data_IF_901963616844
#
_entry.id   IF_901963616844
#
_cell.length_a   1.000
_cell.length_b   1.000
_cell.length_c   1.000
_cell.angle_alpha   90.00
_cell.angle_beta   90.00
_cell.angle_gamma   90.00
#
_symmetry.space_group_name_H-M   'P 1'
#
loop_
_entity.id
_entity.type
_entity.pdbx_description
1 polymer ?
#
# COMPACT_ATOMS: atom_id res chain seq x y z
N UNK A 1 9.46 -15.44 -5.39
CA UNK A 1 8.01 -15.86 -6.22
C UNK A 1 7.62 -14.94 -6.63
N UNK A 2 6.34 -15.09 -7.86
CA UNK A 2 6.17 -13.64 -8.68
C UNK A 2 4.88 -13.00 -8.18
N UNK A 3 5.03 -12.80 -6.79
CA UNK A 3 4.32 -12.19 -6.31
C UNK A 3 4.58 -10.92 -5.25
N UNK A 4 6.77 -10.97 -5.19
CA UNK A 4 6.72 -9.83 -4.28
C UNK A 4 6.87 -8.61 -5.23
N UNK A 5 6.54 -7.38 -4.63
CA UNK A 5 6.71 -6.31 -5.17
C UNK A 5 8.37 -5.62 -5.18
N UNK A 6 8.50 -4.52 -6.23
CA UNK A 6 9.65 -4.37 -6.48
C UNK A 6 9.77 -3.19 -7.59
N UNK A 7 10.52 -1.99 -6.70
CA UNK A 7 10.42 -1.14 -7.91
C UNK A 7 10.19 -1.09 -8.95
N UNK A 8 9.59 -0.44 -10.16
CA UNK A 8 9.80 -0.15 -11.75
C UNK A 8 11.38 0.23 -12.30
N UNK A 9 12.06 -0.34 -12.97
CA UNK A 9 13.06 0.25 -13.39
C UNK A 9 12.24 1.78 -14.76
N UNK A 10 13.20 2.25 -15.02
CA UNK A 10 12.67 3.38 -16.06
C UNK A 10 12.14 3.38 -17.38
N UNK A 11 12.51 1.97 -17.80
CA UNK A 11 11.79 1.18 -19.13
C UNK A 11 11.29 0.84 -19.19
N UNK A 12 10.23 0.03 -17.63
CA UNK A 12 8.73 -0.40 -16.99
C UNK A 12 8.29 1.19 -17.07
N UNK A 13 8.95 1.90 -16.00
CA UNK A 13 8.34 2.86 -16.08
C UNK A 13 7.29 3.90 -17.71
N UNK A 14 8.63 3.71 -18.76
CA UNK A 14 7.86 4.36 -20.20
C UNK A 14 6.84 3.38 -20.46
N UNK A 15 7.29 1.85 -20.35
CA UNK A 15 6.35 0.99 -21.49
C UNK A 15 5.06 1.21 -20.74
N UNK A 16 5.15 0.92 -19.41
CA UNK A 16 3.73 1.09 -18.23
C UNK A 16 3.15 2.32 -18.11
N UNK A 17 3.69 3.46 -18.24
CA UNK A 17 2.95 4.61 -18.27
C UNK A 17 1.72 4.69 -18.26
N UNK A 18 0.92 4.60 -19.69
CA UNK A 18 0.16 4.65 -19.79
C UNK A 18 -0.78 3.64 -18.90
N UNK A 19 -0.70 2.11 -18.60
CA UNK A 19 -1.18 1.27 -18.10
C UNK A 19 -1.54 1.41 -16.62
N UNK A 20 -0.31 2.05 -15.72
CA UNK A 20 -0.14 2.49 -14.25
C UNK A 20 -1.24 3.55 -13.67
N UNK A 21 -1.21 4.71 -14.45
CA UNK A 21 -2.36 5.70 -14.65
C UNK A 21 -1.51 6.77 -14.04
N UNK A 22 -2.22 7.73 -13.58
CA UNK A 22 -2.16 8.74 -12.38
C UNK A 22 -1.79 8.42 -11.14
N UNK A 23 -0.88 9.06 -10.52
CA UNK A 23 -0.51 8.52 -8.88
C UNK A 23 -1.67 8.63 -8.51
N UNK A 24 -2.11 8.18 -7.00
CA UNK A 24 -3.55 8.19 -6.11
C UNK A 24 -3.59 9.21 -5.26
N UNK A 25 -4.28 10.13 -5.36
CA UNK A 25 -4.43 11.89 -4.62
C UNK A 25 -3.90 11.47 -3.11
N UNK A 26 -3.16 11.73 -3.17
CA UNK A 26 -2.91 12.00 -1.31
C UNK A 26 -3.87 13.53 -1.04
N UNK A 27 -4.81 13.08 -0.01
CA UNK A 27 -5.09 14.19 0.76
C UNK A 27 -4.51 14.60 2.09
N UNK A 28 -4.91 15.66 3.12
CA UNK A 28 -4.57 15.56 4.42
C UNK A 28 -4.50 14.47 5.65
N UNK A 29 -5.31 13.95 5.05
CA UNK A 29 -5.53 12.76 5.79
C UNK A 29 -5.37 10.89 5.55
N UNK A 30 -4.76 11.22 3.97
CA UNK A 30 -4.16 10.33 3.80
C UNK A 30 -4.66 10.19 2.26
N UNK A 31 -4.56 8.97 1.96
CA UNK A 31 -4.87 8.42 0.63
C UNK A 31 -6.37 7.89 0.31
N UNK A 32 -7.19 8.07 -0.75
CA UNK A 32 -8.90 8.11 -0.52
C UNK A 32 -8.86 6.50 -0.71
N UNK A 33 -8.25 6.12 -1.62
CA UNK A 33 -8.22 4.63 -1.62
C UNK A 33 -8.20 3.68 -0.50
N UNK A 34 -7.25 4.25 0.03
CA UNK A 34 -6.85 3.58 1.35
C UNK A 34 -7.66 3.47 2.73
N UNK A 35 -7.90 4.84 2.49
CA UNK A 35 -9.06 5.35 3.35
C UNK A 35 -10.53 4.49 3.29
N UNK A 36 -10.74 4.24 2.17
CA UNK A 36 -12.67 3.95 1.78
C UNK A 36 -11.86 1.59 2.12
N UNK A 37 -10.87 1.34 1.73
CA UNK A 37 -10.51 0.15 2.41
C UNK A 37 -10.71 -0.19 3.48
N UNK A 38 -10.13 0.44 4.18
CA UNK A 38 -9.66 0.47 5.61
C UNK A 38 -11.74 0.40 6.37
N UNK A 39 -11.94 1.44 5.73
CA UNK A 39 -13.80 1.64 6.30
C UNK A 39 -14.49 0.85 5.57
N UNK A 40 -14.34 0.14 4.69
CA UNK A 40 -14.87 -1.34 4.41
C UNK A 40 -14.35 -2.28 4.55
N UNK A 41 -13.37 -2.57 5.74
CA UNK A 41 -12.77 -3.70 6.31
C UNK A 41 -12.26 -4.64 5.50
N UNK A 42 -11.82 -4.25 4.35
CA UNK A 42 -10.62 -4.98 3.70
C UNK A 42 -9.32 -5.55 4.12
N UNK A 43 -8.75 -4.43 4.89
CA UNK A 43 -7.91 -5.20 6.32
C UNK A 43 -8.40 -4.73 7.81
N UNK A 44 -8.09 -5.53 8.64
CA UNK A 44 -9.04 -5.04 9.70
C UNK A 44 -7.84 -4.88 11.10
N UNK A 45 -6.49 -5.24 10.59
CA UNK A 45 -5.53 -4.66 11.36
C UNK A 45 -5.07 -3.11 11.31
N UNK A 46 -5.59 -2.40 10.34
CA UNK A 46 -5.19 -1.50 10.33
C UNK A 46 -6.61 -0.76 10.57
N UNK A 47 -6.64 0.24 11.40
CA UNK A 47 -7.35 1.45 11.72
C UNK A 47 -7.35 2.87 11.26
N UNK A 48 -7.87 3.61 11.07
CA UNK A 48 -7.47 5.56 10.50
C UNK A 48 -7.02 6.07 11.43
N UNK A 49 -8.00 5.64 12.67
CA UNK A 49 -7.62 6.47 14.12
C UNK A 49 -6.03 6.32 14.50
N UNK A 50 -5.51 5.35 14.14
CA UNK A 50 -4.08 4.56 14.85
C UNK A 50 -2.77 5.03 13.82
N UNK A 51 -3.24 5.25 12.48
CA UNK A 51 -2.33 5.83 11.57
C UNK A 51 -1.38 7.02 11.99
N UNK A 52 -0.29 6.37 11.89
CA UNK A 52 0.68 7.75 12.79
C UNK A 52 1.54 8.47 11.35
N UNK A 53 1.36 7.37 10.56
CA UNK A 53 2.06 8.15 9.17
C UNK A 53 1.40 7.59 7.90
N UNK A 54 1.12 8.67 6.97
CA UNK A 54 1.24 7.84 5.37
C UNK A 54 2.65 8.34 4.62
N UNK A 55 2.84 7.42 4.33
CA UNK A 55 4.18 7.24 3.16
C UNK A 55 3.64 7.77 1.90
N UNK A 56 5.11 8.00 0.81
CA UNK A 56 4.80 8.25 -0.22
C UNK A 56 4.29 7.04 -1.51
N UNK A 57 3.60 7.85 -2.36
CA UNK A 57 3.16 6.67 -3.53
C UNK A 57 4.07 6.04 -4.45
N UNK A 58 4.59 5.25 -4.54
CA UNK A 58 5.57 4.74 -5.44
C UNK A 58 4.98 3.65 -7.01
N UNK A 59 5.63 3.78 -7.99
CA UNK A 59 5.36 2.81 -9.28
C UNK A 59 6.53 1.71 -8.66
N UNK A 60 5.50 0.75 -8.41
CA UNK A 60 6.09 -0.61 -8.11
C UNK A 60 5.17 -1.83 -9.52
N UNK A 61 6.10 -2.82 -9.66
CA UNK A 61 5.88 -4.16 -10.16
C UNK A 61 5.08 -5.18 -9.00
N UNK A 62 4.09 -5.43 -9.33
CA UNK A 62 3.72 -6.73 -8.46
C UNK A 62 2.84 -7.27 -10.06
N UNK A 63 3.50 -9.16 -9.74
CA UNK A 63 2.71 -9.87 -10.44
C UNK A 63 2.85 -9.38 -12.06
N UNK A 64 3.97 -9.30 -12.21
CA UNK A 64 4.21 -8.10 -13.71
C UNK A 64 3.43 -7.41 -13.83
N UNK A 65 2.78 -6.94 -13.39
CA UNK A 65 1.91 -5.83 -13.71
C UNK A 65 2.14 -4.44 -12.74
N UNK A 66 2.74 -3.69 -13.55
CA UNK A 66 2.30 -1.93 -12.89
C UNK A 66 1.21 -1.60 -12.02
N UNK A 67 1.37 -1.19 -10.48
CA UNK A 67 0.68 -0.63 -9.84
C UNK A 67 1.70 0.46 -9.35
N UNK A 68 0.09 1.48 -8.31
CA UNK A 68 1.19 2.17 -7.08
C UNK A 68 0.75 1.52 -5.84
N UNK A 69 1.88 1.83 -5.02
CA UNK A 69 2.17 1.42 -3.51
C UNK A 69 1.86 2.71 -3.13
N UNK A 70 1.76 2.18 -1.24
CA UNK A 70 1.59 3.72 -0.48
C UNK A 70 1.95 3.19 0.55
N UNK A 71 2.29 3.56 1.62
CA UNK A 71 2.68 2.85 2.65
C UNK A 71 2.02 3.49 3.89
N UNK A 72 1.17 3.02 5.31
CA UNK A 72 0.96 3.37 6.41
C UNK A 72 1.72 2.90 7.53
N UNK A 73 2.04 3.83 8.54
CA UNK A 73 2.82 3.31 10.10
C UNK A 73 1.43 3.43 10.93
N UNK A 74 1.23 2.38 11.37
CA UNK A 74 0.36 2.07 12.55
C UNK A 74 1.19 1.37 13.89
N UNK A 75 0.44 1.38 15.41
CA UNK A 75 0.71 0.40 16.14
C UNK A 75 0.45 -0.81 15.78
N UNK A 76 1.23 -2.14 16.32
CA UNK A 76 0.61 -3.01 16.74
C UNK A 76 1.05 -3.70 17.64
N UNK A 77 -0.35 -4.34 18.40
CA UNK A 77 -0.02 -4.58 20.00
C UNK A 77 0.44 -6.21 19.82
N UNK A 78 1.56 -6.96 20.44
CA UNK A 78 1.60 -8.15 20.49
C UNK A 78 1.97 -8.37 22.07
N UNK A 79 1.90 -9.79 22.19
CA UNK A 79 2.34 -10.30 23.53
C UNK A 79 3.57 -10.00 24.22
N UNK A 80 4.50 -9.27 23.41
CA UNK A 80 5.71 -8.62 23.20
C UNK A 80 5.75 -6.89 24.15
N UNK A 81 4.88 -6.85 23.68
CA UNK A 81 4.51 -4.82 23.55
C UNK A 81 4.04 -4.54 22.17
N UNK A 82 4.39 -2.97 22.17
CA UNK A 82 3.42 -2.17 21.12
C UNK A 82 4.52 -1.65 20.00
N UNK A 83 4.78 -1.97 19.08
CA UNK A 83 5.48 -1.31 17.64
C UNK A 83 4.53 -0.92 16.69
N UNK A 84 5.66 -0.15 16.11
CA UNK A 84 5.28 0.73 14.86
C UNK A 84 5.45 -0.52 13.41
N UNK A 85 4.35 -0.76 13.30
CA UNK A 85 4.53 -1.68 11.83
C UNK A 85 4.40 -1.10 10.52
N UNK A 86 5.01 -1.14 9.84
CA UNK A 86 4.36 -0.43 8.32
C UNK A 86 3.98 -1.50 7.43
N UNK A 87 2.86 -1.09 6.63
CA UNK A 87 1.41 -1.72 5.73
C UNK A 87 1.97 -1.20 4.26
N UNK A 88 1.38 -1.74 3.54
CA UNK A 88 1.89 -1.19 1.94
C UNK A 88 0.36 -1.53 1.48
N UNK A 89 -0.50 -0.34 0.92
CA UNK A 89 -1.26 -1.02 -0.38
C UNK A 89 -1.23 -0.97 -1.72
N UNK A 90 -1.43 -2.29 -1.75
CA UNK A 90 -1.29 -2.05 -3.47
C UNK A 90 -2.85 -1.66 -4.40
N UNK A 91 -2.25 -0.23 -4.86
CA UNK A 91 -3.42 0.66 -5.77
C UNK A 91 -4.01 0.07 -7.23
N UNK A 92 -5.01 0.14 -7.60
CA UNK A 92 -5.38 0.03 -8.59
C UNK A 92 -6.69 1.63 -8.97
N UNK A 93 -6.07 2.58 -9.61
CA UNK A 93 -7.21 2.88 -9.70
C UNK A 93 -7.26 4.00 -8.38
N UNK A 94 -8.87 3.46 -8.02
CA UNK A 94 -9.37 3.93 -6.45
C UNK A 94 -9.68 3.31 -5.77
N UNK A 95 -9.24 1.92 -6.17
CA UNK A 95 -9.22 1.12 -5.13
C UNK A 95 -8.10 -0.21 -4.39
N UNK A 96 -7.86 -0.45 -3.70
CA UNK A 96 -6.82 -0.98 -2.88
C UNK A 96 -7.16 -2.77 -3.44
N UNK A 97 -6.28 -3.05 -4.12
CA UNK A 97 -6.40 -4.67 -4.04
C UNK A 97 -5.25 -5.37 -3.11
N UNK A 98 -4.66 -5.35 -2.22
CA UNK A 98 -3.92 -5.91 -1.54
C UNK A 98 -3.09 -4.87 -0.42
N UNK A 99 -3.51 -5.68 0.91
CA UNK A 99 -2.53 -4.72 2.14
C UNK A 99 -1.25 -5.94 2.37
N UNK A 100 -0.03 -5.52 2.57
CA UNK A 100 0.78 -6.47 2.95
C UNK A 100 2.08 -5.74 3.87
N UNK A 101 2.09 -6.55 4.61
CA UNK A 101 3.24 -5.98 5.51
C UNK A 101 4.71 -5.65 4.34
N UNK A 102 5.73 -4.72 4.78
CA UNK A 102 6.85 -4.29 4.06
C UNK A 102 7.73 -4.91 4.06
N UNK A 103 8.19 -5.60 5.62
CA UNK A 103 8.76 -6.21 6.20
C UNK A 103 8.62 -7.73 5.39
N UNK A 104 7.85 -8.19 5.42
CA UNK A 104 7.63 -10.05 5.00
C UNK A 104 6.94 -9.70 3.80
N UNK A 105 6.57 -8.65 3.24
CA UNK A 105 5.70 -9.22 1.91
C UNK A 105 4.43 -10.08 2.03
N UNK A 106 3.79 -10.31 3.67
CA UNK A 106 2.68 -11.25 3.83
C UNK A 106 1.35 -10.50 3.61
N UNK A 107 0.51 -11.22 3.03
CA UNK A 107 -1.16 -10.56 3.04
C UNK A 107 -1.02 -9.49 4.72
N UNK A 108 -2.03 -8.75 4.84
CA UNK A 108 -2.28 -7.83 5.85
C UNK A 108 -3.56 -8.00 6.39
N UNK A 109 -4.53 -9.05 7.44
CA UNK A 109 -5.63 -9.67 7.22
C UNK A 109 -6.56 -8.01 7.94
#
# INVERSE_FOLDING_TARGET
GDDAVRPMTAEEMEKFSAELGPPPKRSGKGYAAMIASIQRKEVTEISLGKIKLWGPARPQIWKNKPYWTATVTYPTTSLFGTFDTEGMAIISGTRVLEWRYTGSGEEIP
#
